data_IF_779257700641
#
_entry.id   IF_779257700641
#
_cell.length_a   1.000
_cell.length_b   1.000
_cell.length_c   1.000
_cell.angle_alpha   90.00
_cell.angle_beta   90.00
_cell.angle_gamma   90.00
#
_symmetry.space_group_name_H-M   'P 1'
#
loop_
_entity.id
_entity.type
_entity.pdbx_description
1 polymer ?
#
# COMPACT_ATOMS: atom_id res chain seq x y z
N UNK A 1 -1.17 17.77 -4.82
CA UNK A 1 -0.72 17.48 -3.83
C UNK A 1 0.35 16.09 -4.60
N UNK A 2 1.37 16.06 -4.32
CA UNK A 2 2.29 15.08 -4.43
C UNK A 2 1.66 13.83 -4.68
N UNK A 3 2.10 12.47 -5.67
CA UNK A 3 1.74 11.49 -5.43
C UNK A 3 2.72 10.46 -4.93
N UNK A 4 2.22 10.06 -3.49
CA UNK A 4 3.24 8.99 -2.58
C UNK A 4 2.36 7.67 -1.71
N UNK A 5 2.86 7.00 -1.49
CA UNK A 5 2.16 6.14 -0.92
C UNK A 5 2.98 6.02 0.17
N UNK A 6 2.28 5.82 1.25
CA UNK A 6 3.04 5.38 2.69
C UNK A 6 2.56 4.08 3.30
N UNK A 7 3.73 3.33 3.83
CA UNK A 7 3.88 2.10 4.25
C UNK A 7 4.05 1.45 5.59
N UNK A 8 2.98 1.16 6.32
CA UNK A 8 3.35 1.37 7.86
C UNK A 8 2.73 -0.22 8.50
N UNK A 9 2.28 0.27 9.83
CA UNK A 9 2.07 -1.31 10.27
C UNK A 9 3.34 -1.98 11.29
N UNK A 10 2.32 -3.43 11.82
CA UNK A 10 3.77 -4.05 12.66
C UNK A 10 4.32 -5.01 12.08
N UNK A 11 4.25 -5.25 10.69
CA UNK A 11 4.51 -6.43 9.90
C UNK A 11 5.75 -5.75 9.21
N UNK A 12 6.84 -5.95 9.90
CA UNK A 12 8.07 -5.40 9.13
C UNK A 12 8.75 -6.30 7.97
N UNK A 13 8.23 -7.23 7.77
CA UNK A 13 8.98 -8.45 6.48
C UNK A 13 7.70 -7.84 5.67
N UNK A 14 6.29 -7.93 5.85
CA UNK A 14 5.23 -7.00 4.98
C UNK A 14 5.30 -5.85 4.54
N UNK A 15 5.83 -4.85 5.45
CA UNK A 15 6.18 -3.54 4.71
C UNK A 15 7.49 -3.31 3.61
N UNK A 16 8.36 -4.41 3.82
CA UNK A 16 9.60 -4.42 3.02
C UNK A 16 9.23 -4.50 1.70
N UNK A 17 8.63 -6.21 1.54
CA UNK A 17 8.64 -6.10 0.35
C UNK A 17 7.34 -5.57 -0.19
N UNK A 18 6.47 -4.64 0.57
CA UNK A 18 5.47 -3.94 -0.47
C UNK A 18 6.24 -2.95 -1.00
N UNK A 19 6.95 -2.28 -0.43
CA UNK A 19 7.71 -1.15 -0.29
C UNK A 19 8.87 -1.33 -1.89
N UNK A 20 9.68 -2.45 -1.20
CA UNK A 20 10.29 -2.68 -2.78
C UNK A 20 9.73 -3.40 -3.77
N UNK A 21 8.24 -3.97 -4.07
CA UNK A 21 7.81 -4.04 -4.99
C UNK A 21 7.14 -2.83 -6.06
N UNK A 22 6.63 -1.87 -4.81
CA UNK A 22 6.63 -0.42 -5.41
C UNK A 22 7.60 0.38 -6.38
N UNK A 23 8.37 0.55 -5.43
CA UNK A 23 9.67 0.98 -5.97
C UNK A 23 10.21 0.58 -7.34
N UNK A 24 9.98 -0.59 -7.32
CA UNK A 24 10.41 -1.55 -8.58
C UNK A 24 9.64 -0.84 -9.67
N UNK A 25 8.05 -0.60 -9.56
CA UNK A 25 7.42 -0.64 -10.35
C UNK A 25 7.41 1.16 -10.38
N UNK A 26 8.57 1.75 -10.38
CA UNK A 26 8.62 3.35 -10.24
C UNK A 26 7.26 4.25 -9.44
N UNK A 27 6.92 3.85 -8.47
CA UNK A 27 6.03 4.47 -7.47
C UNK A 27 6.97 4.90 -6.46
N UNK A 28 6.66 6.36 -6.04
CA UNK A 28 6.75 6.50 -4.80
C UNK A 28 6.63 6.53 -3.45
N UNK A 29 7.40 6.03 -2.61
CA UNK A 29 7.11 5.50 -1.19
C UNK A 29 7.91 5.59 -0.17
N UNK A 30 7.06 5.74 0.84
CA UNK A 30 7.54 6.30 1.94
C UNK A 30 7.26 5.29 3.06
N UNK A 31 8.08 4.74 3.87
CA UNK A 31 8.01 4.34 5.02
C UNK A 31 7.92 4.49 6.61
N UNK A 32 7.86 5.67 6.46
CA UNK A 32 7.42 6.78 7.73
C UNK A 32 6.45 7.57 7.42
N UNK A 33 5.35 6.83 7.54
CA UNK A 33 4.21 7.77 7.52
C UNK A 33 4.26 8.72 8.93
N UNK A 34 3.17 9.77 8.83
CA UNK A 34 2.67 10.53 10.11
C UNK A 34 2.42 9.54 10.86
N UNK A 35 2.30 9.89 12.31
CA UNK A 35 2.33 9.10 13.47
C UNK A 35 0.49 8.33 13.32
N UNK A 36 -0.09 9.93 13.19
CA UNK A 36 -1.64 9.50 12.91
C UNK A 36 -1.98 8.38 12.14
N UNK A 37 -1.26 8.42 11.44
CA UNK A 37 -1.66 7.22 10.23
C UNK A 37 -0.31 5.97 10.05
N UNK A 38 0.11 5.98 10.96
CA UNK A 38 1.41 5.17 11.14
C UNK A 38 0.95 3.54 11.08
N UNK A 39 -0.26 3.05 11.87
CA UNK A 39 -0.70 1.52 11.83
C UNK A 39 0.24 1.03 12.84
N UNK A 40 0.85 1.84 13.41
CA UNK A 40 1.73 0.83 14.54
C UNK A 40 1.12 1.02 16.06
N UNK A 41 -0.34 1.02 16.36
CA UNK A 41 -0.98 0.84 17.31
C UNK A 41 -1.50 -0.71 17.22
N UNK A 42 -1.23 -1.43 18.57
CA UNK A 42 -1.86 -2.75 18.07
C UNK A 42 -3.47 -3.14 18.34
N UNK A 43 -3.87 -1.69 18.59
CA UNK A 43 -5.37 -1.71 18.26
C UNK A 43 -6.04 -1.55 16.66
N UNK A 44 -5.08 -0.84 16.24
CA UNK A 44 -5.71 -0.46 14.60
C UNK A 44 -6.12 -1.88 14.10
N UNK A 45 -7.12 -1.79 13.87
CA UNK A 45 -7.39 -3.20 13.01
C UNK A 45 -6.58 -4.02 12.11
N UNK A 46 -6.07 -3.56 11.28
CA UNK A 46 -4.81 -4.34 11.08
C UNK A 46 -3.85 -5.00 11.76
N UNK A 47 -3.37 -4.69 12.57
CA UNK A 47 -2.67 -5.17 13.61
C UNK A 47 -3.63 -6.21 14.44
N UNK A 48 -5.05 -6.87 14.47
CA UNK A 48 -5.78 -7.69 14.56
C UNK A 48 -6.15 -9.03 14.31
N UNK A 49 -5.19 -9.12 13.63
CA UNK A 49 -5.11 -10.71 12.87
C UNK A 49 -4.63 -11.20 14.01
N UNK A 50 -4.57 -12.52 13.99
CA UNK A 50 -3.60 -13.60 14.29
C UNK A 50 -2.59 -13.91 15.06
N UNK A 51 -1.48 -13.16 14.50
CA UNK A 51 -0.08 -12.40 14.83
C UNK A 51 0.05 -11.43 15.28
N UNK A 52 -1.23 -10.59 15.46
CA UNK A 52 -0.65 -9.33 15.83
C UNK A 52 -0.08 -8.37 15.18
N UNK A 53 0.38 -8.93 14.19
CA UNK A 53 1.03 -7.50 12.91
C UNK A 53 0.11 -7.16 11.59
N UNK A 54 -0.05 -6.37 11.03
CA UNK A 54 -0.69 -6.16 9.97
C UNK A 54 0.59 -4.99 9.42
N UNK A 55 -0.05 -4.82 7.67
CA UNK A 55 0.27 -3.79 6.75
C UNK A 55 -0.66 -2.84 6.40
N UNK A 56 -0.32 -1.50 6.69
CA UNK A 56 -1.41 -0.80 6.43
C UNK A 56 -0.54 0.47 5.55
N UNK A 57 -1.64 0.66 4.38
CA UNK A 57 -0.89 1.71 2.90
C UNK A 57 -2.15 2.55 3.01
N UNK A 58 -1.12 3.70 2.85
CA UNK A 58 -2.16 5.10 2.82
C UNK A 58 -1.78 5.39 1.34
N UNK A 59 -2.31 5.74 0.46
CA UNK A 59 -2.44 6.60 -0.41
C UNK A 59 -2.64 7.67 -0.91
N UNK A 60 -1.61 9.11 -1.17
CA UNK A 60 -2.37 10.36 -1.12
C UNK A 60 -3.19 10.51 -2.29
N UNK A 61 -4.00 11.75 -2.04
CA UNK A 61 -4.91 11.70 -2.98
C UNK A 61 -4.18 11.77 -4.08
N UNK A 62 -2.82 12.56 -4.68
CA UNK A 62 -2.08 12.64 -5.55
C UNK A 62 -2.23 11.35 -6.36
N UNK A 63 -1.85 10.27 -5.77
CA UNK A 63 -1.55 9.05 -6.08
C UNK A 63 -3.18 8.42 -6.80
N UNK A 64 -4.08 8.70 -6.01
CA UNK A 64 -5.13 8.33 -6.35
C UNK A 64 -5.99 8.81 -7.57
N UNK A 65 -5.27 10.31 -7.99
CA UNK A 65 -6.23 10.87 -8.89
C UNK A 65 -5.54 10.23 -9.97
N UNK A 66 -4.04 9.82 -9.81
CA UNK A 66 -3.49 8.86 -11.22
C UNK A 66 -4.34 8.08 -11.33
N UNK A 67 -4.41 7.21 -10.25
CA UNK A 67 -5.46 5.78 -11.38
C UNK A 67 -7.15 6.18 -11.55
N UNK A 68 -7.41 6.76 -11.93
CA UNK A 68 -8.85 6.95 -12.46
C UNK A 68 -8.98 8.48 -13.52
N UNK A 69 -9.45 8.11 -14.44
CA UNK A 69 -10.09 9.55 -15.26
C UNK A 69 -10.28 10.72 -14.43
N UNK A 70 -10.70 10.04 -13.35
CA UNK A 70 -11.56 11.38 -12.08
C UNK A 70 -12.24 10.70 -11.15
N UNK A 71 -11.25 11.25 -9.92
CA UNK A 71 -11.34 10.65 -8.57
C UNK A 71 -12.64 10.92 -7.83
N UNK A 72 -12.87 11.99 -7.73
CA UNK A 72 -14.20 12.19 -7.22
C UNK A 72 -15.49 12.38 -7.75
N UNK A 73 -15.59 11.93 -9.14
CA UNK A 73 -17.08 11.50 -9.62
C UNK A 73 -16.72 9.26 -9.30
N UNK A 74 -17.82 9.38 -8.49
CA UNK A 74 -18.31 7.88 -9.00
C UNK A 74 -18.52 7.59 -10.31
N UNK A 75 -18.88 7.97 -11.20
CA UNK A 75 -19.15 7.60 -12.71
C UNK A 75 -17.89 7.51 -13.56
N UNK A 76 -16.69 8.22 -13.31
CA UNK A 76 -15.53 8.74 -13.79
C UNK A 76 -14.01 7.12 -13.32
N UNK A 77 -14.47 6.99 -12.23
CA UNK A 77 -13.60 6.36 -11.63
C UNK A 77 -14.10 4.64 -11.86
N UNK A 78 -15.27 4.38 -13.07
CA UNK A 78 -15.13 3.19 -13.56
C UNK A 78 -14.46 3.45 -14.47
N UNK A 79 -13.65 4.16 -15.04
CA UNK A 79 -12.51 4.15 -16.10
C UNK A 79 -10.98 4.82 -15.21
N UNK A 80 -10.56 3.45 -14.70
CA UNK A 80 -9.52 3.48 -14.44
C UNK A 80 -7.61 3.41 -15.67
N UNK A 81 -6.75 4.17 -15.02
CA UNK A 81 -5.66 4.08 -15.71
C UNK A 81 -4.93 3.10 -15.90
N UNK A 82 -4.22 3.03 -16.85
CA UNK A 82 -2.87 1.83 -17.04
C UNK A 82 -1.90 1.90 -15.67
N UNK A 83 -1.77 2.99 -15.05
CA UNK A 83 -1.17 3.50 -13.88
C UNK A 83 -1.88 2.72 -12.40
N UNK A 84 -3.16 2.22 -12.20
CA UNK A 84 -3.86 1.79 -11.47
C UNK A 84 -3.61 0.18 -11.64
N UNK A 85 -3.48 -0.35 -12.84
CA UNK A 85 -3.36 -1.57 -12.75
C UNK A 85 -1.88 -2.01 -12.73
N UNK A 86 -0.80 -1.41 -13.23
CA UNK A 86 0.45 -1.75 -12.64
C UNK A 86 0.71 -1.29 -11.12
N UNK A 87 -0.10 -0.35 -10.35
CA UNK A 87 -0.20 -0.06 -9.11
C UNK A 87 -0.48 -1.76 -8.31
N UNK A 88 -1.66 -1.72 -8.70
CA UNK A 88 -2.32 -2.68 -8.31
C UNK A 88 -1.40 -4.56 -8.81
N UNK A 89 -0.51 -5.01 -9.94
CA UNK A 89 0.18 -5.64 -10.01
C UNK A 89 1.25 -5.86 -9.31
N UNK A 90 1.73 -4.30 -9.17
CA UNK A 90 3.16 -4.53 -7.95
C UNK A 90 2.71 -4.51 -6.61
N UNK A 91 1.77 -4.39 -5.88
CA UNK A 91 1.01 -4.46 -4.97
C UNK A 91 0.75 -6.10 -4.56
N UNK A 92 0.22 -6.44 -5.67
CA UNK A 92 0.46 -8.42 -5.54
C UNK A 92 1.08 -9.20 -5.55
N UNK A 93 2.60 -8.51 -6.30
CA UNK A 93 3.66 -8.88 -6.12
C UNK A 93 4.23 -9.08 -4.60
N UNK A 94 4.51 -7.86 -4.32
CA UNK A 94 4.61 -7.33 -2.95
C UNK A 94 3.81 -8.16 -1.65
N UNK A 95 2.58 -8.37 -2.00
CA UNK A 95 2.33 -9.58 -1.09
C UNK A 95 2.41 -10.69 -0.63
N UNK A 96 2.32 -11.10 -2.06
CA UNK A 96 2.93 -13.03 -2.51
C UNK A 96 4.72 -13.12 -2.02
N UNK A 97 5.31 -11.81 -2.66
CA UNK A 97 6.73 -12.12 -1.52
C UNK A 97 6.62 -11.93 -0.28
N UNK A 98 5.72 -11.38 0.47
CA UNK A 98 5.49 -11.20 2.16
C UNK A 98 4.91 -12.48 2.84
N UNK A 99 4.11 -13.06 1.83
CA UNK A 99 3.43 -14.56 2.22
C UNK A 99 4.88 -15.18 2.40
N UNK A 100 5.69 -15.47 1.31
CA UNK A 100 6.79 -16.27 1.17
C UNK A 100 7.98 -15.64 2.39
N UNK A 101 8.20 -14.66 2.89
CA UNK A 101 8.97 -14.62 3.79
C UNK A 101 7.90 -14.56 5.29
N UNK A 102 7.02 -14.65 5.43
CA UNK A 102 6.18 -14.74 6.77
C UNK A 102 5.68 -16.38 6.60
N UNK A 103 5.59 -17.25 5.71
CA UNK A 103 5.48 -18.38 5.94
C UNK A 103 6.41 -19.09 5.09
N UNK A 104 7.83 -19.41 6.16
CA UNK A 104 8.57 -20.53 5.41
C UNK A 104 8.01 -21.47 5.37
N UNK A 105 8.05 -22.38 4.17
CA UNK A 105 7.95 -23.94 4.09
C UNK A 105 8.55 -25.02 5.21
#
# INVERSE_FOLDING_TARGET
>A
KQPITYVGGLCKKGIKAIKDALEKSGFDVSTNPPEKIAGRDPRNIVNRNRRGKGVQIEISEGQRALFFKGLHSRYLRKYKTRLFYEYARALRHGIDNAKKLIIPE
#
